data_IF_545880875541
#
_entry.id   IF_545880875541
#
_cell.length_a   1.000
_cell.length_b   1.000
_cell.length_c   1.000
_cell.angle_alpha   90.00
_cell.angle_beta   90.00
_cell.angle_gamma   90.00
#
_symmetry.space_group_name_H-M   'P 1'
#
loop_
_entity.id
_entity.type
_entity.pdbx_description
1 polymer ?
#
# COMPACT_ATOMS: atom_id res chain seq x y z
N UNK A 1 -25.29 10.67 -8.93
CA UNK A 1 -23.43 10.91 -9.71
C UNK A 1 -22.34 10.56 -8.55
N UNK A 2 -22.66 11.53 -7.31
CA UNK A 2 -22.26 11.76 -6.56
C UNK A 2 -22.07 10.58 -5.13
N UNK A 3 -22.91 9.64 -4.97
CA UNK A 3 -22.85 8.84 -4.23
C UNK A 3 -21.99 7.57 -4.78
N UNK A 4 -22.13 7.08 -6.05
CA UNK A 4 -22.00 5.92 -6.92
C UNK A 4 -19.79 5.93 -6.65
N UNK A 5 -19.93 7.68 -7.13
CA UNK A 5 -17.94 7.54 -7.30
C UNK A 5 -17.82 7.18 -5.63
N UNK A 6 -18.47 7.79 -4.67
CA UNK A 6 -17.95 7.90 -3.21
C UNK A 6 -17.87 6.26 -2.67
N UNK A 7 -19.00 5.67 -3.17
CA UNK A 7 -19.00 4.11 -2.80
C UNK A 7 -17.73 3.54 -3.01
N UNK A 8 -17.21 3.98 -5.06
CA UNK A 8 -16.61 3.07 -5.80
C UNK A 8 -14.94 4.06 -4.92
N UNK A 9 -14.70 4.92 -4.61
CA UNK A 9 -13.49 4.68 -4.07
C UNK A 9 -13.26 4.28 -2.81
N UNK A 10 -14.58 4.01 -1.59
CA UNK A 10 -14.41 3.38 -0.57
C UNK A 10 -14.15 1.86 -0.53
N UNK A 11 -14.85 1.36 -1.65
CA UNK A 11 -14.38 0.47 -1.72
C UNK A 11 -13.12 -0.23 -2.00
N UNK A 12 -12.74 1.03 -3.28
CA UNK A 12 -11.23 0.69 -3.55
C UNK A 12 -10.27 0.45 -2.86
N UNK A 13 -10.65 2.06 -1.92
CA UNK A 13 -9.93 1.73 -0.61
C UNK A 13 -9.42 0.13 0.28
N UNK A 14 -10.56 -0.49 0.57
CA UNK A 14 -10.93 -1.57 1.23
C UNK A 14 -10.17 -2.35 0.23
N UNK A 15 -10.37 -2.46 -0.50
CA UNK A 15 -9.91 -3.76 -1.60
C UNK A 15 -8.21 -3.73 -1.36
N UNK A 16 -7.96 -2.54 -1.87
CA UNK A 16 -6.43 -2.39 -1.73
C UNK A 16 -5.43 -2.37 -0.91
N UNK A 17 -6.29 -2.04 0.69
CA UNK A 17 -5.79 -1.87 2.20
C UNK A 17 -5.27 -3.49 2.12
N UNK A 18 -6.66 -4.47 2.03
CA UNK A 18 -6.57 -5.77 2.85
C UNK A 18 -5.27 -6.09 2.50
N UNK A 19 -4.88 -6.35 1.17
CA UNK A 19 -3.52 -6.82 1.10
C UNK A 19 -2.15 -6.58 1.59
N UNK A 20 -2.03 -5.58 1.82
CA UNK A 20 -1.19 -4.49 2.62
C UNK A 20 -1.30 -4.97 3.99
N UNK A 21 -2.26 -4.85 4.74
CA UNK A 21 -2.99 -5.00 6.18
C UNK A 21 -2.40 -6.56 6.35
N UNK A 22 -2.82 -7.70 5.55
CA UNK A 22 -2.67 -8.78 5.51
C UNK A 22 -1.42 -9.55 5.49
N UNK A 23 -0.37 -8.34 4.39
CA UNK A 23 1.06 -8.65 4.11
C UNK A 23 2.13 -8.01 5.77
N UNK A 24 1.31 -6.82 6.29
CA UNK A 24 2.38 -6.08 6.68
C UNK A 24 2.08 -6.97 8.03
N UNK A 25 0.97 -7.46 8.53
CA UNK A 25 0.48 -8.08 9.83
C UNK A 25 1.22 -9.60 9.55
N UNK A 26 1.30 -9.91 9.03
CA UNK A 26 2.05 -11.53 7.92
C UNK A 26 3.65 -11.27 8.77
N UNK A 27 4.46 -10.44 8.14
CA UNK A 27 5.81 -10.14 8.88
C UNK A 27 5.68 -9.26 10.06
N UNK A 28 4.58 -9.14 10.83
CA UNK A 28 5.05 -8.67 12.53
C UNK A 28 4.55 -9.71 12.82
N UNK A 29 4.18 -11.26 12.58
CA UNK A 29 4.10 -12.23 13.35
C UNK A 29 5.40 -13.01 13.04
N UNK A 30 5.86 -12.85 11.94
CA UNK A 30 7.23 -14.10 11.32
C UNK A 30 8.52 -12.96 10.97
N UNK A 31 8.84 -12.41 12.05
CA UNK A 31 10.05 -11.47 11.66
C UNK A 31 11.33 -12.44 10.84
N UNK A 32 11.65 -13.60 11.47
CA UNK A 32 12.82 -14.09 11.22
C UNK A 32 12.37 -14.74 9.41
N UNK A 33 11.18 -15.00 9.40
CA UNK A 33 10.85 -15.75 7.51
C UNK A 33 11.42 -14.11 6.58
N UNK A 34 10.72 -13.09 7.15
CA UNK A 34 10.88 -12.16 6.22
C UNK A 34 12.27 -11.30 6.22
N UNK A 35 13.02 -11.68 7.25
CA UNK A 35 14.84 -11.22 7.33
C UNK A 35 15.04 -11.86 6.59
N UNK A 36 14.87 -13.53 6.67
CA UNK A 36 15.61 -14.43 5.63
C UNK A 36 15.37 -14.24 4.05
N UNK A 37 13.73 -13.91 3.87
CA UNK A 37 13.88 -13.75 2.58
C UNK A 37 14.51 -12.79 2.31
N UNK A 38 14.59 -11.56 2.93
CA UNK A 38 15.61 -10.38 2.65
C UNK A 38 16.86 -10.66 2.06
N UNK A 39 17.40 -11.58 3.16
CA UNK A 39 19.29 -11.49 2.96
C UNK A 39 19.16 -12.51 1.96
N UNK A 40 17.99 -13.50 1.47
CA UNK A 40 18.08 -14.42 0.16
C UNK A 40 18.25 -13.27 -1.49
N UNK A 41 17.68 -12.26 -0.86
CA UNK A 41 17.47 -10.94 -2.23
C UNK A 41 19.15 -10.34 -2.15
N UNK A 42 20.13 -10.89 -1.43
CA UNK A 42 21.07 -9.59 -1.25
C UNK A 42 21.23 -8.51 0.03
N UNK A 43 19.77 -7.97 0.21
CA UNK A 43 19.55 -7.06 1.02
C UNK A 43 20.66 -7.07 2.03
N UNK A 44 21.25 -5.56 2.53
CA UNK A 44 21.63 -5.13 3.37
C UNK A 44 20.76 -5.21 4.84
N UNK A 45 21.36 -4.76 5.95
CA UNK A 45 20.59 -4.55 7.09
C UNK A 45 19.17 -5.44 7.30
N UNK A 46 19.22 -6.63 7.06
CA UNK A 46 17.52 -7.21 6.69
C UNK A 46 16.68 -6.93 7.56
N UNK A 47 17.47 -6.27 9.26
CA UNK A 47 16.14 -6.13 10.51
C UNK A 47 15.67 -4.61 9.80
N UNK A 48 16.11 -3.66 9.66
CA UNK A 48 15.53 -2.73 9.26
C UNK A 48 14.95 -2.54 8.10
N UNK A 49 14.97 -3.72 6.77
CA UNK A 49 14.13 -3.88 5.77
C UNK A 49 12.68 -4.39 6.41
N UNK A 50 12.94 -5.16 7.21
CA UNK A 50 11.85 -6.13 7.77
C UNK A 50 10.98 -4.62 8.28
N UNK A 51 11.22 -4.22 9.53
CA UNK A 51 10.92 -3.05 9.82
C UNK A 51 10.04 -2.11 9.39
N UNK A 52 11.06 -1.96 8.27
CA UNK A 52 10.19 -0.62 6.93
C UNK A 52 9.20 -1.35 6.15
N UNK A 53 9.45 -2.27 5.73
CA UNK A 53 8.40 -3.17 5.52
C UNK A 53 6.84 -3.53 5.84
N UNK A 54 6.86 -4.10 7.56
CA UNK A 54 6.08 -3.39 8.33
C UNK A 54 5.32 -2.62 8.72
N UNK A 55 6.09 -1.08 8.66
CA UNK A 55 5.38 0.34 8.39
C UNK A 55 4.74 0.21 7.56
N UNK A 56 5.36 0.54 6.33
CA UNK A 56 4.77 0.81 5.27
C UNK A 56 3.63 0.09 4.49
N UNK A 57 3.51 -1.55 4.86
CA UNK A 57 2.48 -2.41 4.47
C UNK A 57 1.16 -2.03 5.30
N UNK A 58 1.69 -2.39 6.88
CA UNK A 58 0.43 -2.45 7.51
C UNK A 58 -0.04 -1.18 8.10
N UNK A 59 1.23 -0.09 8.29
CA UNK A 59 1.01 0.94 8.63
C UNK A 59 -0.11 1.82 7.22
N UNK A 60 0.42 1.92 6.03
CA UNK A 60 0.31 2.37 5.25
C UNK A 60 -0.95 1.52 4.59
N UNK A 61 -1.32 0.54 5.00
CA UNK A 61 -2.89 -0.20 4.76
C UNK A 61 -3.50 0.24 5.30
N UNK A 62 -3.65 0.30 6.47
CA UNK A 62 -4.68 1.02 7.37
C UNK A 62 -4.56 2.75 7.28
N UNK A 63 -3.81 3.28 7.07
CA UNK A 63 -4.12 4.89 6.76
C UNK A 63 -4.79 4.99 5.33
N UNK A 64 -4.74 3.82 4.24
CA UNK A 64 -5.32 4.07 2.88
C UNK A 64 -6.88 3.17 3.35
N UNK A 65 -6.92 2.51 4.29
CA UNK A 65 -8.47 1.91 4.73
C UNK A 65 -9.17 2.89 5.28
N UNK A 66 -8.58 3.86 6.28
CA UNK A 66 -8.92 4.83 7.45
C UNK A 66 -9.39 5.97 6.46
N UNK A 67 -8.10 5.93 5.29
CA UNK A 67 -8.58 7.49 4.30
C UNK A 67 -7.66 8.57 5.05
N UNK A 68 -6.58 8.32 5.59
CA UNK A 68 -5.54 9.23 6.04
C UNK A 68 -4.88 9.72 5.34
N UNK A 69 -4.04 11.02 5.21
CA UNK A 69 -2.92 11.65 3.90
C UNK A 69 -2.87 10.77 2.96
N UNK A 70 -4.26 10.31 1.87
CA UNK A 70 -4.74 9.13 1.71
C UNK A 70 -3.75 9.42 -0.01
N UNK A 71 -3.34 11.15 -0.11
CA UNK A 71 -2.49 11.01 -1.68
C UNK A 71 -1.17 10.92 -1.16
N UNK A 72 -0.40 11.22 -0.04
CA UNK A 72 0.99 10.75 0.24
C UNK A 72 1.06 9.40 0.61
N UNK A 73 0.46 8.85 1.27
CA UNK A 73 0.18 7.39 1.88
C UNK A 73 0.64 6.59 0.06
N UNK A 74 -0.81 6.90 -0.75
CA UNK A 74 -0.87 6.21 -1.83
C UNK A 74 0.53 6.31 -3.01
N UNK A 75 1.26 6.99 -2.80
CA UNK A 75 2.57 8.09 -3.32
C UNK A 75 3.77 6.50 -3.10
N UNK A 76 3.70 6.59 -1.73
CA UNK A 76 4.28 5.93 -0.68
C UNK A 76 4.33 4.33 -1.03
N UNK A 77 3.34 4.02 -1.40
CA UNK A 77 2.62 2.68 -1.84
C UNK A 77 2.99 2.04 -3.15
N UNK A 78 2.73 3.70 -3.85
CA UNK A 78 3.12 2.94 -5.71
C UNK A 78 4.59 2.57 -5.59
N UNK A 79 5.39 3.73 -4.87
CA UNK A 79 6.59 3.60 -5.26
C UNK A 79 7.33 1.82 -4.70
N UNK A 80 6.59 1.55 -3.47
CA UNK A 80 6.72 0.38 -2.74
C UNK A 80 6.47 -0.93 -3.91
N UNK A 81 5.29 -0.45 -4.31
CA UNK A 81 4.70 -1.83 -5.52
C UNK A 81 6.20 -1.84 -6.17
N UNK A 82 6.22 -1.10 -7.04
CA UNK A 82 7.74 -1.30 -7.54
C UNK A 82 8.92 -1.32 -7.39
N UNK A 83 9.41 -0.93 -5.94
CA UNK A 83 10.60 -1.77 -5.34
C UNK A 83 10.50 -2.91 -4.96
N UNK A 84 9.35 -3.90 -4.75
CA UNK A 84 9.13 -4.74 -3.86
C UNK A 84 9.22 -5.89 -5.54
N UNK A 85 8.56 -5.23 -6.77
CA UNK A 85 8.38 -5.97 -7.61
C UNK A 85 10.03 -6.34 -8.43
N UNK A 86 11.01 -4.88 -8.49
CA UNK A 86 11.76 -5.35 -8.74
C UNK A 86 13.11 -5.74 -8.07
N UNK A 87 12.70 -6.12 -6.50
CA UNK A 87 13.58 -6.86 -5.62
C UNK A 87 13.51 -8.43 -5.99
N UNK A 88 11.96 -8.40 -5.22
CA UNK A 88 11.32 -9.75 -5.17
C UNK A 88 10.97 -10.50 -6.46
N UNK A 89 10.41 -9.70 -7.66
CA UNK A 89 9.81 -10.56 -8.94
C UNK A 89 10.79 -10.18 -10.36
N UNK A 90 11.82 -10.46 -10.34
CA UNK A 90 12.31 -10.47 -11.91
C UNK A 90 12.18 -11.38 -12.68
N UNK A 91 12.32 -12.92 -11.89
CA UNK A 91 12.80 -14.15 -12.14
C UNK A 91 11.50 -14.47 -13.53
N UNK A 92 10.96 -14.10 -14.48
CA UNK A 92 10.34 -13.95 -15.76
C UNK A 92 10.26 -15.69 -16.21
N UNK A 93 11.41 -16.64 -15.91
CA UNK A 93 10.76 -17.91 -15.88
C UNK A 93 10.31 -18.60 -15.17
N UNK A 94 10.22 -18.21 -14.14
CA UNK A 94 9.14 -18.37 -13.02
C UNK A 94 7.90 -17.89 -13.44
N UNK A 95 6.69 -18.47 -13.94
CA UNK A 95 4.89 -18.10 -14.25
C UNK A 95 4.58 -17.24 -12.62
N UNK A 96 4.99 -17.76 -11.66
CA UNK A 96 4.31 -17.40 -10.16
C UNK A 96 4.94 -15.78 -9.82
N UNK A 97 6.63 -15.79 -10.69
CA UNK A 97 7.09 -14.42 -10.26
C UNK A 97 6.56 -13.33 -11.46
N UNK A 98 6.45 -13.70 -12.48
CA UNK A 98 6.07 -12.87 -13.37
C UNK A 98 4.23 -12.24 -12.79
N UNK A 99 3.57 -13.07 -12.68
CA UNK A 99 2.00 -12.89 -12.06
C UNK A 99 2.71 -12.04 -10.83
N UNK A 100 3.32 -12.30 -9.76
CA UNK A 100 3.75 -11.05 -8.85
C UNK A 100 4.13 -9.95 -9.60
N UNK A 101 4.81 -10.01 -10.13
CA UNK A 101 5.43 -8.63 -10.78
C UNK A 101 4.07 -7.74 -11.39
N UNK A 102 3.69 -8.33 -12.33
CA UNK A 102 2.41 -8.04 -12.63
C UNK A 102 1.26 -7.31 -11.70
N UNK A 103 0.77 -8.25 -10.88
CA UNK A 103 0.40 -7.57 -9.61
C UNK A 103 0.58 -6.45 -8.93
N UNK A 104 2.10 -6.60 -8.97
CA UNK A 104 2.81 -4.99 -8.10
C UNK A 104 2.50 -4.10 -9.56
N UNK A 105 2.83 -3.94 -10.93
CA UNK A 105 2.30 -2.70 -11.83
C UNK A 105 0.84 -2.67 -11.61
N UNK A 106 -0.09 -3.50 -11.06
CA UNK A 106 -1.17 -2.86 -11.06
C UNK A 106 -1.90 -2.38 -10.26
N UNK A 107 -1.52 -2.66 -8.88
CA UNK A 107 -1.61 -1.89 -7.73
C UNK A 107 -0.88 -0.94 -7.85
N UNK A 108 0.61 -0.63 -8.24
CA UNK A 108 1.12 0.29 -8.49
C UNK A 108 -0.06 2.05 -9.23
N UNK A 109 -0.66 1.30 -10.31
CA UNK A 109 -1.42 1.40 -10.71
C UNK A 109 -2.82 2.44 -9.98
N UNK A 110 -3.35 1.50 -8.82
CA UNK A 110 -4.06 1.63 -8.04
C UNK A 110 -3.75 2.86 -7.41
N UNK A 111 -2.61 3.04 -6.78
CA UNK A 111 -2.12 4.09 -5.93
C UNK A 111 -1.61 5.42 -6.38
N UNK A 112 -1.57 5.04 -7.45
CA UNK A 112 -1.40 6.50 -8.41
C UNK A 112 -2.50 7.06 -8.34
N UNK A 113 -3.86 6.28 -8.84
CA UNK A 113 -5.07 7.24 -8.73
C UNK A 113 -5.98 7.70 -7.80
N UNK A 114 -5.09 6.70 -6.35
CA UNK A 114 -5.47 7.26 -4.73
C UNK A 114 -4.33 8.39 -4.94
N UNK A 115 -2.96 8.28 -5.09
CA UNK A 115 -2.30 9.83 -5.18
C UNK A 115 -2.82 10.80 -5.54
N UNK A 116 -3.53 10.66 -6.71
CA UNK A 116 -3.87 11.70 -7.86
C UNK A 116 -5.23 12.36 -7.32
N UNK A 117 -6.11 11.44 -7.18
CA UNK A 117 -7.57 11.99 -6.63
C UNK A 117 -7.81 11.69 -5.33
N UNK A 118 -7.24 11.26 -4.49
CA UNK A 118 -7.43 11.57 -2.83
C UNK A 118 -8.78 9.65 -2.39
N UNK A 119 -8.99 10.29 -0.92
CA UNK A 119 -9.68 8.98 -0.58
C UNK A 119 -10.98 9.14 -0.53
N UNK A 120 -11.64 10.14 -1.50
CA UNK A 120 -13.27 10.24 -1.79
C UNK A 120 -13.80 10.87 -0.60
N UNK A 121 -15.03 11.47 -0.16
CA UNK A 121 -15.89 12.00 0.43
C UNK A 121 -15.85 11.26 2.14
N UNK A 122 -15.66 10.21 2.02
CA UNK A 122 -15.96 9.49 3.01
C UNK A 122 -14.18 8.33 3.41
N UNK A 123 -13.39 9.46 3.56
CA UNK A 123 -11.98 9.39 4.26
C UNK A 123 -11.92 10.52 5.45
N UNK A 124 -11.12 10.56 5.64
CA UNK A 124 -10.65 11.17 7.53
C UNK A 124 -10.22 12.40 6.56
N UNK A 125 -9.22 12.40 5.65
CA UNK A 125 -8.81 13.54 5.25
C UNK A 125 -10.27 14.43 4.65
N UNK A 126 -11.06 13.81 4.22
CA UNK A 126 -12.75 14.85 3.76
C UNK A 126 -13.20 15.30 5.37
N UNK A 127 -12.55 14.43 5.85
CA UNK A 127 -13.40 15.19 7.26
C UNK A 127 -12.73 16.20 7.54
N UNK A 128 -11.33 16.15 8.01
CA UNK A 128 -10.92 17.06 8.25
C UNK A 128 -10.70 18.38 7.73
N UNK A 129 -10.82 18.49 6.26
CA UNK A 129 -10.96 19.60 5.50
C UNK A 129 -12.29 20.19 5.66
N UNK A 130 -13.22 19.84 5.62
CA UNK A 130 -15.07 20.15 6.10
C UNK A 130 -14.56 20.49 7.71
N UNK A 131 -14.03 20.58 8.55
CA UNK A 131 -13.90 21.14 10.08
C UNK A 131 -13.46 22.31 10.06
N UNK A 132 -12.23 22.37 9.21
CA UNK A 132 -11.45 23.45 8.59
C UNK A 132 -12.07 25.02 8.27
N UNK A 133 -12.96 24.58 7.51
CA UNK A 133 -13.95 25.33 6.29
C UNK A 133 -14.88 26.13 7.55
N UNK A 134 -15.28 25.00 8.26
CA UNK A 134 -16.65 25.52 9.43
C UNK A 134 -15.62 26.51 10.58
N UNK A 135 -14.78 26.87 10.78
CA UNK A 135 -14.07 27.57 11.80
C UNK A 135 -13.70 28.58 11.29
N UNK A 136 -13.82 29.16 10.36
CA UNK A 136 -13.14 30.66 9.67
C UNK A 136 -14.28 31.28 9.01
#
# INVERSE_FOLDING_TARGET
MQGTENTAALLGRIAMSLLFIHGGWGKLLAPAATQAMLAGHHLPMVEYGWMLAVVVELGGGLAILLGLFTRSVGLVLAIWCVATALIGHTNFADRNQEIHFLKNMAMTGGFLYVAAFGGGAWSLDARWLRRGVSRR
#
